data_IF_790797534920
#
_entry.id   IF_790797534920
#
_cell.length_a   1.000
_cell.length_b   1.000
_cell.length_c   1.000
_cell.angle_alpha   90.00
_cell.angle_beta   90.00
_cell.angle_gamma   90.00
#
_symmetry.space_group_name_H-M   'P 1'
#
loop_
_entity.id
_entity.type
_entity.pdbx_description
1 polymer ?
#
# COMPACT_ATOMS: atom_id res chain seq x y z
N UNK A 1 -1.42 21.44 33.88
CA UNK A 1 -0.32 21.46 32.83
C UNK A 1 -0.48 20.12 32.14
N UNK A 2 -1.27 20.34 30.70
CA UNK A 2 -1.56 19.78 29.42
C UNK A 2 -0.17 18.44 29.46
N UNK A 3 -1.24 17.35 29.30
CA UNK A 3 -0.48 16.16 29.06
C UNK A 3 -0.13 16.16 28.13
N UNK A 4 0.84 15.96 27.11
CA UNK A 4 1.58 15.75 25.68
C UNK A 4 2.08 14.62 26.09
N UNK A 5 1.59 13.40 26.20
CA UNK A 5 1.69 12.34 26.13
C UNK A 5 2.14 11.65 24.52
N UNK A 6 3.25 12.13 24.13
CA UNK A 6 3.59 11.87 22.75
C UNK A 6 3.78 10.02 23.42
N UNK A 7 3.19 9.36 22.01
CA UNK A 7 3.22 7.72 22.32
C UNK A 7 3.40 7.42 20.35
N UNK A 8 3.91 6.51 20.79
CA UNK A 8 4.14 5.79 19.07
C UNK A 8 5.08 5.11 18.93
N UNK A 9 5.48 3.65 18.26
CA UNK A 9 6.66 2.82 17.88
C UNK A 9 7.56 3.88 17.90
N UNK A 10 8.02 4.75 17.17
CA UNK A 10 8.87 6.21 16.99
C UNK A 10 9.25 6.15 18.65
N UNK A 11 8.41 6.59 19.40
CA UNK A 11 8.40 7.06 21.01
C UNK A 11 9.03 5.58 21.38
N UNK A 12 8.68 4.35 21.45
CA UNK A 12 8.89 3.49 22.36
C UNK A 12 10.53 3.05 21.88
N UNK A 13 11.04 3.10 20.77
CA UNK A 13 12.05 2.92 20.39
C UNK A 13 13.46 3.80 21.28
N UNK A 14 12.58 5.52 20.91
CA UNK A 14 13.69 6.31 21.84
C UNK A 14 13.36 6.19 23.45
N UNK A 15 12.54 5.48 24.24
CA UNK A 15 12.44 5.07 25.68
C UNK A 15 13.19 4.06 26.06
N UNK A 16 13.10 3.28 24.94
CA UNK A 16 13.68 2.24 24.85
C UNK A 16 15.91 2.40 24.72
N UNK A 17 16.02 3.53 23.82
CA UNK A 17 17.59 3.83 24.30
C UNK A 17 17.71 4.71 26.14
N UNK A 18 16.88 5.40 26.52
CA UNK A 18 16.44 5.85 27.90
C UNK A 18 17.34 4.66 28.51
N UNK A 19 16.12 3.63 28.81
CA UNK A 19 16.29 2.40 29.30
C UNK A 19 17.59 1.87 29.31
N UNK A 20 18.19 1.60 28.06
CA UNK A 20 20.05 1.00 27.93
C UNK A 20 20.86 2.19 28.62
N UNK A 21 20.74 3.39 28.23
CA UNK A 21 21.49 4.47 29.20
C UNK A 21 21.45 4.88 30.51
N UNK A 22 20.21 3.57 31.18
CA UNK A 22 20.00 4.10 32.27
C UNK A 22 20.78 2.67 33.06
N UNK A 23 20.29 1.78 32.23
CA UNK A 23 21.34 0.72 32.85
C UNK A 23 22.76 0.01 32.59
N UNK A 24 22.87 0.96 31.39
CA UNK A 24 24.54 0.87 31.48
C UNK A 24 25.27 1.71 32.53
N UNK A 25 24.83 2.86 32.87
CA UNK A 25 25.03 3.88 33.89
C UNK A 25 24.85 3.30 35.66
N UNK A 26 24.52 1.87 35.55
CA UNK A 26 24.33 0.97 36.87
C UNK A 26 25.47 0.33 37.00
N UNK A 27 26.12 0.02 35.94
CA UNK A 27 27.34 -0.64 35.90
C UNK A 27 27.15 -2.19 36.33
N UNK A 28 28.23 -2.19 36.90
CA UNK A 28 28.64 -4.22 37.82
C UNK A 28 27.11 -4.39 38.45
N UNK A 29 26.37 -3.79 38.46
CA UNK A 29 25.09 -3.69 39.25
C UNK A 29 24.09 -4.55 38.97
N UNK A 30 24.21 -3.88 37.75
CA UNK A 30 23.37 -5.05 36.28
C UNK A 30 24.03 -6.04 35.35
N UNK A 31 23.39 -7.33 35.98
CA UNK A 31 24.21 -8.31 35.54
C UNK A 31 23.17 -9.70 35.84
N UNK A 32 22.51 -9.42 34.60
CA UNK A 32 20.79 -10.14 34.53
C UNK A 32 21.48 -11.70 34.19
N UNK A 33 20.90 -12.43 34.58
CA UNK A 33 21.07 -14.05 33.95
C UNK A 33 20.10 -14.53 32.86
N UNK A 34 19.32 -13.66 32.42
CA UNK A 34 18.64 -13.82 31.40
C UNK A 34 19.19 -12.93 30.11
N UNK A 35 19.92 -14.01 29.22
CA UNK A 35 20.58 -13.09 28.06
C UNK A 35 19.81 -12.61 27.05
N UNK A 36 18.63 -12.34 27.35
CA UNK A 36 17.77 -10.75 26.51
C UNK A 36 17.85 -9.95 27.30
N UNK A 37 18.20 -9.70 28.38
CA UNK A 37 18.26 -8.71 29.48
C UNK A 37 19.44 -8.08 29.16
N UNK A 38 20.84 -9.17 28.60
CA UNK A 38 22.40 -8.13 29.04
C UNK A 38 22.10 -7.28 28.04
N UNK A 39 23.18 -6.45 28.48
CA UNK A 39 23.56 -5.00 27.57
C UNK A 39 23.81 -4.91 26.22
N UNK A 40 24.14 -6.25 25.92
CA UNK A 40 24.57 -6.59 24.41
C UNK A 40 22.98 -6.90 23.52
N UNK A 41 22.29 -7.87 24.04
CA UNK A 41 21.30 -7.69 23.61
C UNK A 41 19.92 -7.10 23.83
N UNK A 42 19.97 -6.06 24.58
CA UNK A 42 19.83 -4.51 24.42
C UNK A 42 20.05 -3.96 23.21
N UNK A 43 20.90 -3.84 23.11
CA UNK A 43 22.15 -3.09 22.09
C UNK A 43 21.19 -3.56 20.62
N UNK A 44 21.30 -5.02 20.30
CA UNK A 44 20.81 -5.38 19.35
C UNK A 44 19.39 -5.40 19.13
N UNK A 45 18.42 -5.26 19.99
CA UNK A 45 17.00 -4.99 19.40
C UNK A 45 16.69 -3.85 19.44
N UNK A 46 17.32 -2.68 20.19
CA UNK A 46 17.68 -1.17 19.67
C UNK A 46 18.05 -1.02 18.45
N UNK A 47 19.20 -1.67 17.98
CA UNK A 47 19.19 -1.31 16.29
C UNK A 47 18.64 -2.14 15.26
N UNK A 48 17.90 -2.98 15.91
CA UNK A 48 17.30 -3.80 14.76
C UNK A 48 15.81 -3.04 15.21
N UNK A 49 14.99 -2.33 15.66
CA UNK A 49 14.03 -1.35 16.07
C UNK A 49 14.71 0.00 15.17
N UNK A 50 15.57 0.64 15.06
CA UNK A 50 15.88 1.52 14.30
C UNK A 50 16.08 1.03 12.91
N UNK A 51 16.86 -0.12 12.65
CA UNK A 51 17.19 -0.63 11.25
C UNK A 51 15.34 -1.15 10.71
N UNK A 52 14.95 -1.55 11.61
CA UNK A 52 13.23 -1.47 10.89
C UNK A 52 12.42 -0.47 10.14
N UNK A 53 12.83 0.22 11.64
CA UNK A 53 11.73 1.59 11.21
C UNK A 53 12.41 2.51 10.40
N UNK A 54 13.82 2.32 9.75
CA UNK A 54 14.05 3.87 8.57
C UNK A 54 14.19 2.36 7.37
N UNK A 55 13.88 1.35 7.18
CA UNK A 55 13.23 0.61 6.13
C UNK A 55 12.03 0.85 6.15
N UNK A 56 10.78 0.67 6.49
CA UNK A 56 9.65 0.75 6.79
C UNK A 56 9.29 2.27 6.06
N UNK A 57 10.39 3.33 6.53
CA UNK A 57 10.15 4.83 5.89
C UNK A 57 10.57 4.95 4.12
N UNK A 58 11.29 4.23 4.12
CA UNK A 58 11.69 4.02 3.14
C UNK A 58 10.58 2.85 2.21
N UNK A 59 10.48 2.23 2.62
CA UNK A 59 9.36 1.74 1.92
C UNK A 59 8.06 2.14 1.73
N UNK A 60 7.57 3.43 2.95
CA UNK A 60 6.62 3.99 2.67
C UNK A 60 5.99 5.06 1.46
N UNK A 61 7.58 5.32 1.77
CA UNK A 61 8.10 6.18 0.37
C UNK A 61 8.06 5.81 -0.66
N UNK A 62 8.53 4.73 -1.11
CA UNK A 62 8.61 4.17 -2.48
C UNK A 62 7.30 3.60 -2.81
N UNK A 63 6.50 3.12 -2.07
CA UNK A 63 5.18 3.04 -2.15
C UNK A 63 4.24 3.90 -2.74
N UNK A 64 4.36 4.77 -2.35
CA UNK A 64 3.67 6.26 -2.57
C UNK A 64 4.11 7.02 -3.09
N UNK A 65 4.93 6.75 -3.92
CA UNK A 65 5.88 7.08 -5.21
C UNK A 65 4.97 6.32 -6.35
N UNK A 66 5.49 5.17 -6.55
CA UNK A 66 5.10 3.80 -7.30
C UNK A 66 3.53 3.82 -7.60
N UNK A 67 2.55 4.24 -6.72
CA UNK A 67 1.27 4.42 -6.72
C UNK A 67 0.92 5.96 -7.31
N UNK A 68 1.62 6.98 -7.04
CA UNK A 68 1.56 8.13 -7.82
C UNK A 68 1.86 8.22 -9.02
N UNK A 69 2.76 7.60 -9.88
CA UNK A 69 3.19 7.39 -10.47
C UNK A 69 2.62 6.62 -11.68
N UNK A 70 1.89 5.63 -10.86
CA UNK A 70 0.57 4.58 -11.86
C UNK A 70 -0.63 5.75 -12.29
N UNK A 71 -1.29 6.09 -10.98
CA UNK A 71 -2.30 7.07 -11.01
C UNK A 71 -1.91 7.92 -12.12
N UNK A 72 -1.02 8.97 -12.42
CA UNK A 72 -0.63 9.52 -13.01
C UNK A 72 -0.71 9.16 -14.42
N UNK A 73 -0.54 7.82 -14.90
CA UNK A 73 -0.04 7.40 -16.14
C UNK A 73 -1.66 6.99 -16.13
N UNK A 74 -2.29 6.68 -15.74
CA UNK A 74 -3.35 6.30 -16.36
C UNK A 74 -4.72 7.17 -16.21
N UNK A 75 -4.15 8.40 -15.99
CA UNK A 75 -5.42 9.33 -15.60
C UNK A 75 -5.33 9.84 -17.28
N UNK A 76 -4.85 10.48 -18.09
CA UNK A 76 -4.98 10.76 -19.65
C UNK A 76 -5.49 9.55 -20.57
N UNK A 77 -5.91 8.04 -20.02
CA UNK A 77 -6.00 7.62 -20.73
C UNK A 77 -7.59 7.48 -21.77
N UNK A 78 -8.12 7.92 -20.79
CA UNK A 78 -9.46 7.84 -21.48
C UNK A 78 -9.68 8.95 -22.31
N UNK A 79 -8.97 9.96 -22.41
CA UNK A 79 -8.99 11.03 -23.31
C UNK A 79 -8.16 10.23 -24.43
N UNK A 80 -6.91 9.42 -24.30
CA UNK A 80 -6.50 9.02 -25.55
C UNK A 80 -7.10 8.09 -26.23
N UNK A 81 -8.36 7.40 -25.08
CA UNK A 81 -9.01 6.08 -25.71
C UNK A 81 -10.47 6.96 -26.45
N UNK A 82 -10.63 7.84 -26.58
CA UNK A 82 -11.70 8.39 -26.86
C UNK A 82 -11.65 9.11 -28.33
N UNK A 83 -9.88 9.80 -28.41
CA UNK A 83 -9.48 10.53 -30.01
C UNK A 83 -9.00 8.50 -30.76
N UNK A 84 -7.99 7.54 -30.06
CA UNK A 84 -8.43 6.20 -30.63
C UNK A 84 -9.59 5.65 -31.81
N UNK A 85 -11.15 5.84 -30.58
CA UNK A 85 -12.00 5.46 -31.36
C UNK A 85 -12.74 6.25 -31.68
N UNK A 86 -12.22 7.19 -32.10
CA UNK A 86 -12.64 8.76 -33.39
C UNK A 86 -11.96 8.52 -34.54
N UNK A 87 -10.54 8.46 -34.17
CA UNK A 87 -10.19 8.00 -35.43
C UNK A 87 -10.03 6.83 -36.38
N UNK A 88 -10.59 5.73 -35.41
CA UNK A 88 -10.62 4.11 -36.04
C UNK A 88 -11.90 4.43 -37.18
N UNK A 89 -13.16 5.42 -36.15
CA UNK A 89 -14.71 5.78 -36.76
C UNK A 89 -14.81 6.67 -38.18
N UNK A 90 -13.43 7.16 -38.58
CA UNK A 90 -12.59 8.58 -39.55
C UNK A 90 -12.59 7.26 -40.88
N UNK A 91 -11.99 5.68 -40.70
CA UNK A 91 -11.58 5.50 -41.70
C UNK A 91 -12.95 4.34 -42.40
N UNK A 92 -12.51 3.45 -43.50
CA UNK A 92 -13.56 2.92 -44.08
C UNK A 92 -13.91 1.22 -43.56
N UNK A 93 -13.38 1.37 -42.04
CA UNK A 93 -13.36 0.22 -41.85
C UNK A 93 -14.58 -0.89 -41.26
N UNK A 94 -14.73 -2.29 -41.14
CA UNK A 94 -16.15 -2.69 -41.36
C UNK A 94 -17.16 -2.11 -40.02
N UNK A 95 -18.23 -1.81 -40.02
CA UNK A 95 -19.43 -1.39 -38.64
C UNK A 95 -18.71 -2.46 -38.14
N UNK A 96 -18.69 -3.81 -38.05
CA UNK A 96 -18.65 -5.18 -36.96
C UNK A 96 -17.07 -4.31 -36.55
N UNK A 97 -16.12 -3.77 -36.60
CA UNK A 97 -15.27 -3.58 -36.37
C UNK A 97 -15.27 -2.56 -35.27
N UNK A 98 -16.00 -1.49 -35.98
CA UNK A 98 -16.27 0.09 -35.18
C UNK A 98 -16.65 -0.72 -33.83
N UNK A 99 -17.62 -1.56 -34.02
CA UNK A 99 -19.16 -2.20 -32.62
C UNK A 99 -18.19 -2.73 -31.67
N UNK A 100 -17.09 -3.80 -32.16
CA UNK A 100 -16.33 -4.67 -31.33
C UNK A 100 -15.46 -3.65 -30.65
N UNK A 101 -14.69 -2.71 -31.22
CA UNK A 101 -13.90 -1.50 -30.67
C UNK A 101 -14.67 -0.84 -29.40
N UNK A 102 -16.11 -0.11 -29.98
CA UNK A 102 -16.70 0.41 -28.72
C UNK A 102 -17.08 -0.33 -27.62
N UNK A 103 -16.78 -1.68 -28.07
CA UNK A 103 -17.90 -2.36 -26.51
C UNK A 103 -16.26 -1.90 -25.35
N UNK A 104 -15.08 -2.25 -25.98
CA UNK A 104 -13.75 -2.19 -25.78
C UNK A 104 -13.67 -1.03 -24.74
N UNK A 105 -14.14 0.51 -25.66
CA UNK A 105 -13.88 1.45 -24.93
C UNK A 105 -14.67 1.86 -24.20
N UNK A 106 -16.02 1.28 -23.97
CA UNK A 106 -17.09 1.43 -22.86
C UNK A 106 -16.41 0.93 -21.81
N UNK A 107 -15.50 -0.26 -21.93
CA UNK A 107 -14.96 -0.94 -20.36
C UNK A 107 -13.76 0.07 -20.13
N UNK A 108 -12.66 0.53 -20.83
CA UNK A 108 -11.75 1.38 -20.73
C UNK A 108 -12.27 2.63 -19.74
N UNK A 109 -13.28 2.96 -20.17
CA UNK A 109 -14.23 4.31 -20.05
C UNK A 109 -14.89 4.20 -18.36
N UNK A 110 -15.20 3.01 -18.20
CA UNK A 110 -16.33 2.23 -17.30
C UNK A 110 -18.17 2.92 -17.95
N UNK A 111 -18.01 2.90 -18.69
CA UNK A 111 -19.25 2.88 -19.24
C UNK A 111 -20.08 1.56 -19.76
N UNK A 112 -21.46 1.41 -19.25
CA UNK A 112 -22.68 0.70 -19.16
C UNK A 112 -22.62 0.69 -21.04
N UNK A 113 -23.14 -0.42 -21.46
CA UNK A 113 -23.80 -1.01 -22.82
C UNK A 113 -25.69 -0.06 -22.75
N UNK A 114 -25.78 -0.74 -21.41
CA UNK A 114 -27.14 -0.29 -20.94
C UNK A 114 -27.30 1.11 -20.15
N UNK A 115 -28.56 1.77 -20.68
CA UNK A 115 -28.51 2.77 -19.34
C UNK A 115 -29.07 2.41 -17.58
N UNK A 116 -28.85 2.91 -16.82
CA UNK A 116 -28.96 1.89 -15.56
C UNK A 116 -30.83 2.41 -15.36
N UNK A 117 -31.57 2.02 -14.92
CA UNK A 117 -32.61 2.37 -14.78
C UNK A 117 -32.64 3.01 -13.28
N UNK A 118 -33.44 4.32 -13.81
CA UNK A 118 -34.13 5.30 -12.72
C UNK A 118 -35.36 4.44 -11.88
N UNK A 119 -34.89 5.29 -10.70
CA UNK A 119 -35.63 4.58 -9.22
C UNK A 119 -37.29 4.88 -9.30
N UNK A 120 -37.27 5.61 -10.80
CA UNK A 120 -39.25 5.52 -11.16
C UNK A 120 -39.09 4.24 -11.90
N UNK A 121 -38.57 3.76 -12.85
CA UNK A 121 -38.24 2.88 -14.13
C UNK A 121 -38.31 1.37 -12.85
N UNK A 122 -37.77 1.23 -11.75
CA UNK A 122 -37.33 -0.02 -11.55
C UNK A 122 -38.99 -0.11 -10.55
N UNK A 123 -39.41 0.89 -10.18
CA UNK A 123 -40.95 0.65 -9.26
C UNK A 123 -41.64 0.52 -10.34
N UNK A 124 -41.84 0.45 -11.34
CA UNK A 124 -42.40 0.97 -11.88
C UNK A 124 -42.43 -1.09 -12.91
N UNK A 125 -41.47 -1.47 -12.91
CA UNK A 125 -40.82 -2.75 -13.02
C UNK A 125 -41.56 -3.94 -12.06
N UNK A 126 -41.35 -3.15 -10.72
CA UNK A 126 -41.67 -4.14 -9.78
C UNK A 126 -42.47 -4.19 -9.41
N UNK A 127 -43.47 -3.28 -9.48
CA UNK A 127 -45.42 -2.96 -9.64
C UNK A 127 -45.44 -4.35 -10.76
N UNK A 128 -44.74 -4.32 -11.64
CA UNK A 128 -45.54 -5.45 -12.76
C UNK A 128 -45.02 -6.98 -12.19
N UNK A 129 -44.60 -6.84 -11.26
CA UNK A 129 -43.46 -8.49 -10.80
C UNK A 129 -42.49 -8.95 -11.37
N UNK A 130 -41.35 -7.61 -12.44
CA UNK A 130 -40.26 -8.17 -12.69
C UNK A 130 -39.07 -7.82 -11.87
N UNK A 131 -38.08 -8.83 -11.80
CA UNK A 131 -36.98 -8.52 -11.24
C UNK A 131 -36.40 -7.38 -11.79
N UNK A 132 -35.93 -6.70 -10.81
CA UNK A 132 -34.58 -5.36 -10.88
C UNK A 132 -33.39 -4.92 -10.63
N UNK A 133 -32.98 -6.50 -10.32
CA UNK A 133 -31.43 -6.69 -10.16
C UNK A 133 -30.48 -6.58 -10.55
N UNK A 134 -29.96 -5.09 -11.03
CA UNK A 134 -28.76 -4.75 -11.41
C UNK A 134 -27.44 -5.04 -10.61
N UNK A 135 -26.49 -5.69 -11.43
CA UNK A 135 -25.09 -5.97 -11.18
C UNK A 135 -23.97 -5.27 -11.53
N UNK A 136 -23.24 -4.81 -10.83
CA UNK A 136 -22.21 -3.80 -11.08
C UNK A 136 -20.77 -4.63 -12.18
N UNK A 137 -21.32 -4.14 -13.24
CA UNK A 137 -20.05 -4.15 -14.68
C UNK A 137 -19.07 -3.45 -14.66
N UNK A 138 -18.60 -2.88 -14.01
CA UNK A 138 -17.51 -1.88 -14.32
C UNK A 138 -15.89 -2.62 -13.99
N UNK A 139 -15.07 -2.63 -14.89
CA UNK A 139 -14.06 -3.18 -15.14
C UNK A 139 -12.91 -2.40 -15.25
N UNK A 140 -12.39 -1.20 -14.24
CA UNK A 140 -11.58 0.07 -13.52
C UNK A 140 -10.62 -0.36 -13.11
N UNK A 141 -10.39 -1.45 -12.71
CA UNK A 141 -9.05 -1.90 -12.25
C UNK A 141 -7.98 -1.80 -12.96
N UNK A 142 -6.78 -1.58 -12.49
CA UNK A 142 -5.77 -0.83 -13.47
C UNK A 142 -5.24 -2.02 -14.20
N UNK A 143 -5.26 -3.26 -13.68
CA UNK A 143 -5.39 -5.05 -15.01
C UNK A 143 -6.42 -5.00 -15.61
N UNK A 144 -7.58 -4.69 -15.41
CA UNK A 144 -8.50 -4.75 -16.08
C UNK A 144 -8.06 -3.66 -17.42
N UNK A 145 -7.83 -2.64 -17.07
CA UNK A 145 -7.72 -1.43 -18.04
C UNK A 145 -6.68 -1.82 -18.92
N UNK A 146 -5.51 -2.27 -18.15
CA UNK A 146 -4.47 -2.89 -18.96
C UNK A 146 -5.27 -3.41 -20.36
N UNK A 147 -6.06 -4.79 -19.66
CA UNK A 147 -6.08 -6.03 -20.79
C UNK A 147 -6.76 -5.51 -21.42
N UNK A 148 -8.06 -4.61 -21.16
CA UNK A 148 -9.08 -4.15 -22.08
C UNK A 148 -8.21 -2.80 -23.04
N UNK A 149 -7.53 -2.51 -22.76
CA UNK A 149 -6.26 -1.84 -23.86
C UNK A 149 -5.61 -2.42 -24.86
N UNK A 150 -4.86 -3.75 -24.45
CA UNK A 150 -4.22 -4.53 -25.06
C UNK A 150 -5.56 -5.61 -26.14
N UNK A 151 -6.35 -5.37 -26.12
CA UNK A 151 -7.44 -6.01 -26.24
C UNK A 151 -8.08 -5.48 -27.67
N UNK A 152 -7.91 -3.85 -27.13
CA UNK A 152 -8.25 -2.43 -28.28
C UNK A 152 -6.96 -2.20 -29.55
N UNK A 153 -5.69 -2.62 -28.70
CA UNK A 153 -4.62 -2.45 -29.54
C UNK A 153 -4.58 -3.35 -31.12
N UNK A 154 -4.46 -5.15 -30.68
CA UNK A 154 -4.70 -5.86 -31.23
C UNK A 154 -5.90 -6.04 -32.06
N UNK A 155 -7.30 -4.80 -31.68
CA UNK A 155 -8.20 -5.15 -33.06
C UNK A 155 -7.80 -4.23 -33.98
N UNK A 156 -6.78 -3.03 -33.46
CA UNK A 156 -6.27 -1.74 -34.16
C UNK A 156 -5.40 -2.46 -35.09
N UNK A 157 -4.05 -3.35 -34.69
CA UNK A 157 -3.62 -4.29 -35.48
C UNK A 157 -3.82 -4.76 -36.40
N UNK A 158 -5.13 -5.45 -35.99
CA UNK A 158 -5.94 -6.30 -37.33
C UNK A 158 -6.08 -5.63 -38.68
N UNK A 159 -6.66 -4.13 -38.11
CA UNK A 159 -7.84 -3.44 -39.05
C UNK A 159 -6.91 -2.79 -39.92
N UNK A 160 -6.76 -3.48 -40.96
CA UNK A 160 -5.84 -2.79 -42.32
C UNK A 160 -5.93 -1.25 -42.64
N UNK A 161 -7.29 -0.69 -42.48
CA UNK A 161 -7.92 0.78 -42.90
C UNK A 161 -7.26 1.66 -41.47
N UNK A 162 -6.81 0.82 -40.31
CA UNK A 162 -6.21 2.24 -39.30
C UNK A 162 -5.03 2.72 -39.65
N UNK A 163 -4.73 3.54 -40.29
CA UNK A 163 -2.92 3.80 -40.53
C UNK A 163 -3.55 5.57 -40.10
N UNK A 164 -3.31 5.69 -38.66
CA UNK A 164 -3.53 7.17 -38.33
C UNK A 164 -2.12 7.77 -38.65
N UNK A 165 -2.12 9.47 -39.01
CA UNK A 165 -0.94 10.09 -38.87
C UNK A 165 -0.24 10.33 -38.20
N UNK A 166 -1.43 10.49 -36.95
CA UNK A 166 -0.92 11.33 -35.33
C UNK A 166 0.08 10.08 -34.50
N UNK A 167 1.10 10.62 -34.91
CA UNK A 167 2.84 9.23 -33.82
C UNK A 167 1.79 8.74 -32.33
N UNK A 168 0.84 9.40 -31.88
CA UNK A 168 0.52 9.11 -30.27
C UNK A 168 -0.67 7.93 -30.69
N UNK A 169 -1.37 7.80 -31.37
CA UNK A 169 -2.78 7.32 -32.28
C UNK A 169 -2.24 5.53 -32.68
N UNK A 170 -0.85 5.70 -33.31
CA UNK A 170 0.01 4.38 -34.30
C UNK A 170 -0.13 3.18 -32.95
N UNK A 171 -0.41 2.51 -33.76
CA UNK A 171 -0.11 0.83 -32.57
C UNK A 171 0.81 1.03 -32.21
N UNK A 172 2.20 1.33 -32.56
CA UNK A 172 3.44 1.15 -31.80
C UNK A 172 3.78 1.92 -30.69
N UNK A 173 3.17 3.21 -31.05
CA UNK A 173 3.59 4.45 -29.46
C UNK A 173 1.88 4.01 -28.67
N UNK A 174 0.54 3.25 -28.52
CA UNK A 174 0.11 2.79 -27.97
C UNK A 174 0.26 1.22 -27.53
N UNK A 175 1.29 0.22 -28.10
CA UNK A 175 2.07 -0.91 -27.40
C UNK A 175 2.73 -0.19 -26.48
N UNK A 176 3.72 0.64 -27.10
CA UNK A 176 5.05 1.46 -26.13
C UNK A 176 3.97 1.77 -24.44
N UNK A 177 2.90 2.51 -25.08
CA UNK A 177 2.45 3.02 -23.98
C UNK A 177 1.82 1.71 -22.68
N UNK A 178 1.11 0.58 -23.62
CA UNK A 178 0.54 0.09 -22.73
C UNK A 178 1.92 -1.31 -22.03
N UNK A 179 3.30 -1.45 -22.62
CA UNK A 179 4.42 -1.55 -21.95
C UNK A 179 4.55 -0.99 -20.61
N UNK A 180 4.22 0.83 -20.76
CA UNK A 180 4.52 1.60 -19.78
C UNK A 180 4.12 1.34 -18.22
N UNK A 181 2.39 1.08 -19.04
CA UNK A 181 1.03 1.04 -17.98
C UNK A 181 1.19 -0.25 -17.42
N UNK A 182 1.73 -1.42 -17.76
CA UNK A 182 2.01 -2.72 -17.16
C UNK A 182 3.37 -2.68 -16.20
N UNK A 183 4.10 -2.02 -16.49
CA UNK A 183 5.68 -1.58 -15.55
C UNK A 183 5.45 -1.26 -14.52
N UNK A 184 4.31 0.46 -14.91
CA UNK A 184 4.11 0.78 -13.80
C UNK A 184 3.04 0.41 -12.54
N UNK A 185 2.32 -0.33 -13.12
CA UNK A 185 1.20 -1.12 -12.32
C UNK A 185 1.78 -2.40 -11.77
N UNK A 186 3.29 -3.07 -12.55
CA UNK A 186 3.59 -3.88 -11.19
C UNK A 186 4.77 -3.51 -10.21
N UNK A 187 5.24 -2.25 -10.69
CA UNK A 187 6.20 -1.34 -9.58
C UNK A 187 5.19 -1.02 -8.43
N UNK A 188 4.46 -0.78 -8.55
CA UNK A 188 2.66 0.01 -7.66
C UNK A 188 2.37 -1.37 -6.83
N UNK A 189 2.46 -2.60 -7.29
CA UNK A 189 2.25 -4.31 -6.66
C UNK A 189 2.85 -4.52 -5.55
N UNK A 190 4.59 -4.39 -6.29
CA UNK A 190 5.68 -4.71 -6.07
C UNK A 190 6.36 -4.07 -4.56
N UNK A 191 5.69 -2.56 -4.63
CA UNK A 191 6.14 -2.03 -3.68
C UNK A 191 5.07 -1.86 -2.43
N UNK A 192 4.16 -1.92 -2.83
CA UNK A 192 3.11 -2.87 -1.57
C UNK A 192 3.06 -3.65 -0.67
N UNK A 193 3.46 -4.54 -1.60
CA UNK A 193 3.58 -6.01 -0.79
C UNK A 193 5.63 -5.80 -0.12
N UNK A 194 6.46 -5.17 -0.32
CA UNK A 194 7.55 -4.58 0.43
C UNK A 194 7.16 -3.82 1.65
N UNK A 195 6.18 -2.84 1.63
CA UNK A 195 5.73 -1.87 2.61
C UNK A 195 4.79 -3.06 3.43
N UNK A 196 4.23 -3.57 2.91
CA UNK A 196 3.68 -4.68 4.13
C UNK A 196 4.61 -5.72 4.83
N UNK A 197 5.57 -5.97 4.00
CA UNK A 197 6.77 -7.03 4.84
C UNK A 197 7.68 -6.16 5.82
N UNK A 198 8.12 -5.11 5.56
CA UNK A 198 8.39 -4.16 6.34
C UNK A 198 7.76 -3.58 7.24
N UNK A 199 6.46 -3.25 7.46
CA UNK A 199 5.07 -3.18 8.21
C UNK A 199 5.16 -4.29 9.10
N UNK A 200 4.88 -5.70 8.92
CA UNK A 200 5.31 -6.84 9.79
C UNK A 200 6.59 -6.96 11.09
N UNK A 201 8.19 -6.71 9.94
CA UNK A 201 8.88 -7.18 10.56
C UNK A 201 9.04 -6.18 11.41
N UNK A 202 8.86 -4.75 11.46
CA UNK A 202 8.69 -3.80 12.38
C UNK A 202 7.76 -4.43 13.62
N UNK A 203 6.64 -4.09 13.38
CA UNK A 203 5.82 -5.34 14.21
C UNK A 203 6.62 -5.94 15.14
N UNK A 204 7.16 -7.07 14.43
CA UNK A 204 7.71 -8.32 15.23
C UNK A 204 8.78 -7.94 15.95
N UNK A 205 9.81 -7.12 15.47
CA UNK A 205 10.96 -6.23 16.46
C UNK A 205 10.43 -5.89 17.62
N UNK A 206 9.24 -5.61 17.64
CA UNK A 206 8.47 -4.30 18.46
C UNK A 206 7.98 -4.69 19.64
N UNK A 207 6.76 -5.69 18.95
CA UNK A 207 5.85 -6.32 20.27
C UNK A 207 5.61 -7.98 19.62
N UNK A 208 6.71 -8.66 19.28
CA UNK A 208 7.11 -10.28 18.99
C UNK A 208 6.71 -10.41 20.47
N UNK A 209 5.80 -11.54 21.00
CA UNK A 209 6.17 -12.22 22.60
C UNK A 209 7.41 -12.63 22.96
N UNK A 210 7.59 -12.20 24.15
CA UNK A 210 8.82 -12.80 25.30
C UNK A 210 10.11 -11.98 24.59
N UNK A 211 10.44 -11.34 23.19
CA UNK A 211 11.30 -11.21 22.89
C UNK A 211 11.18 -9.96 22.17
N UNK A 212 10.04 -9.46 21.89
CA UNK A 212 9.82 -7.68 21.17
C UNK A 212 10.54 -6.87 22.02
N UNK A 213 10.80 -5.56 21.71
CA UNK A 213 11.30 -4.50 22.54
C UNK A 213 10.45 -4.37 23.54
N UNK A 214 9.05 -4.79 22.96
CA UNK A 214 7.89 -3.62 24.28
C UNK A 214 8.41 -5.01 25.71
N UNK A 215 8.28 -6.34 25.78
CA UNK A 215 8.49 -7.18 26.61
C UNK A 215 10.18 -7.46 27.18
N UNK A 216 10.97 -7.14 26.34
CA UNK A 216 12.02 -7.05 26.92
C UNK A 216 12.46 -5.90 27.87
N UNK A 217 11.45 -5.00 27.54
CA UNK A 217 11.81 -3.47 28.39
C UNK A 217 11.27 -3.73 29.98
N UNK A 218 10.12 -4.63 29.52
CA UNK A 218 9.08 -5.27 31.03
C UNK A 218 10.17 -5.32 31.53
N UNK A 219 10.52 -6.73 30.79
CA UNK A 219 11.54 -7.45 31.79
C UNK A 219 13.07 -6.71 32.60
N UNK A 220 13.29 -5.86 31.26
CA UNK A 220 14.52 -4.96 32.17
C UNK A 220 13.99 -4.41 33.83
N UNK A 221 13.38 -3.98 33.50
CA UNK A 221 12.43 -3.10 34.83
C UNK A 221 12.29 -3.73 35.50
N UNK A 222 11.72 -5.42 35.79
CA UNK A 222 11.51 -6.26 36.69
C UNK A 222 12.48 -6.61 37.52
N UNK A 223 13.80 -6.77 36.23
CA UNK A 223 15.51 -7.21 37.35
C UNK A 223 16.23 -5.74 37.54
N UNK A 224 15.73 -5.14 37.48
CA UNK A 224 16.24 -3.50 38.25
C UNK A 224 15.08 -3.47 39.32
N UNK A 225 14.12 -3.83 39.37
CA UNK A 225 13.44 -3.99 40.47
C UNK A 225 13.72 -4.65 41.12
N UNK A 226 14.16 -5.71 40.77
CA UNK A 226 14.58 -7.12 41.94
C UNK A 226 15.71 -6.96 42.83
N UNK A 227 16.78 -6.09 42.04
CA UNK A 227 18.09 -5.73 42.31
C UNK A 227 18.21 -4.62 43.31
N UNK A 228 17.46 -3.59 42.95
CA UNK A 228 17.63 -3.00 43.98
C UNK A 228 16.12 -2.26 44.73
N UNK A 229 15.45 -2.77 44.11
CA UNK A 229 13.71 -2.98 44.98
C UNK A 229 13.17 -1.74 44.52
N UNK A 230 11.57 -2.21 45.52
CA UNK A 230 10.80 -1.02 44.69
C UNK A 230 10.89 0.71 44.82
N UNK A 231 11.42 0.93 45.73
CA UNK A 231 11.18 2.42 46.23
C UNK A 231 12.74 3.24 45.78
N UNK A 232 14.00 2.76 45.52
CA UNK A 232 15.42 2.75 45.04
C UNK A 232 15.14 3.95 44.16
N UNK A 233 15.98 4.98 43.77
CA UNK A 233 16.30 5.51 43.12
C UNK A 233 16.43 5.36 41.45
N UNK A 234 17.16 4.56 41.47
CA UNK A 234 17.90 3.54 40.37
C UNK A 234 16.34 3.38 40.00
N UNK A 235 15.46 2.31 40.43
CA UNK A 235 14.13 1.59 39.93
C UNK A 235 13.14 2.80 39.27
N UNK A 236 13.05 3.86 40.07
CA UNK A 236 12.32 4.92 39.95
C UNK A 236 12.27 5.80 38.46
N UNK A 237 13.71 5.35 37.94
CA UNK A 237 14.20 6.51 37.22
C UNK A 237 13.43 6.07 35.87
N UNK A 238 14.06 4.26 35.69
CA UNK A 238 13.37 3.66 34.58
C UNK A 238 11.97 3.62 34.57
N UNK A 239 11.40 3.19 36.15
CA UNK A 239 9.87 3.13 36.34
C UNK A 239 8.81 3.93 35.62
N UNK A 240 9.19 5.24 35.40
CA UNK A 240 8.80 6.48 34.71
C UNK A 240 8.54 6.42 32.88
N UNK A 241 9.68 5.18 32.69
CA UNK A 241 10.03 5.10 30.90
C UNK A 241 8.67 4.32 30.56
N UNK A 242 7.37 5.15 29.79
CA UNK A 242 6.30 4.64 29.73
C UNK A 242 6.63 3.73 28.17
N UNK A 243 6.18 2.32 28.02
CA UNK A 243 6.36 1.25 26.80
C UNK A 243 4.83 1.20 26.63
N UNK A 244 3.89 1.03 25.01
CA UNK A 244 2.95 1.05 24.71
C UNK A 244 3.17 -0.76 23.81
N UNK A 245 2.11 -1.40 24.04
CA UNK A 245 2.23 -2.64 23.18
C UNK A 245 1.10 -2.56 22.49
N UNK A 246 1.37 -2.50 20.87
CA UNK A 246 0.65 -2.21 19.44
C UNK A 246 0.07 -3.47 18.90
N UNK A 247 -0.89 -4.55 19.05
CA UNK A 247 -1.56 -6.04 18.70
C UNK A 247 -0.68 -5.45 16.84
N UNK A 248 -0.01 -6.95 16.69
CA UNK A 248 0.60 -7.43 15.47
C UNK A 248 -0.28 -7.75 14.29
#
# INVERSE_FOLDING_TARGET
MASTSESGHAKNVATFEELISSVTAYGSSYNPSKTALTLAALQTVYTNAKTASSALISAITANKNAAGAREAAFKPLSKLITRIFNALKATDAPKKTIENAQSLVRKLQGKRASAKLTDDEKQALINQGIDTKEISTSQMSFDNRIENFDSLIALLASTTEYAPNETDLQVESLSTLSTELKALNSAAINTATQYNNALIARNQILYAPDNGLFDVARDTKAYVKSVFGASSPKYKQIAKLSFKNYKL
#
